data_IF_992332226537
#
_entry.id   IF_992332226537
#
_cell.length_a   1.000
_cell.length_b   1.000
_cell.length_c   1.000
_cell.angle_alpha   90.00
_cell.angle_beta   90.00
_cell.angle_gamma   90.00
#
_symmetry.space_group_name_H-M   'P 1'
#
loop_
_entity.id
_entity.type
_entity.pdbx_description
1 polymer ?
#
# COMPACT_ATOMS: atom_id res chain seq x y z
N UNK A 1 13.21 -5.56 9.75
CA UNK A 1 13.71 -5.91 8.62
C UNK A 1 14.59 -7.29 8.96
N UNK A 2 14.65 -8.38 8.04
CA UNK A 2 16.00 -9.41 8.93
C UNK A 2 17.13 -9.05 8.49
N UNK A 3 18.43 -9.78 8.15
CA UNK A 3 19.85 -9.78 7.60
C UNK A 3 19.89 -9.44 6.29
N UNK A 4 19.20 -9.11 5.57
CA UNK A 4 18.97 -8.69 3.94
C UNK A 4 18.27 -8.16 3.75
N UNK A 5 17.89 -7.07 4.48
CA UNK A 5 16.97 -6.05 4.40
C UNK A 5 15.26 -6.60 3.92
N UNK A 6 14.86 -7.58 4.37
CA UNK A 6 13.60 -8.32 3.84
C UNK A 6 12.60 -7.75 4.92
N UNK A 7 11.39 -7.58 4.60
CA UNK A 7 10.39 -7.04 4.45
C UNK A 7 9.43 -8.30 4.97
N UNK A 8 8.36 -8.43 6.56
CA UNK A 8 7.21 -9.19 6.01
C UNK A 8 6.74 -9.47 4.47
N UNK A 9 6.16 -8.01 3.91
CA UNK A 9 6.10 -7.86 2.68
C UNK A 9 6.69 -8.23 1.58
N UNK A 10 8.18 -8.17 1.46
CA UNK A 10 9.11 -8.75 0.52
C UNK A 10 8.96 -10.23 0.34
N UNK A 11 8.56 -11.04 1.47
CA UNK A 11 8.36 -12.51 1.72
C UNK A 11 6.90 -12.94 1.21
N UNK A 12 5.86 -12.12 1.55
CA UNK A 12 4.36 -12.40 1.03
C UNK A 12 4.47 -12.30 -0.24
N UNK A 13 5.22 -10.79 -0.82
CA UNK A 13 5.04 -10.86 -2.51
C UNK A 13 5.75 -11.68 -3.35
N UNK A 14 7.12 -12.33 -2.89
CA UNK A 14 7.72 -13.12 -3.49
C UNK A 14 7.06 -14.79 -3.92
N UNK A 15 6.22 -14.87 -2.93
CA UNK A 15 5.46 -16.12 -2.95
C UNK A 15 4.05 -16.08 -3.54
N UNK A 16 3.53 -15.25 -4.06
CA UNK A 16 2.38 -14.17 -4.56
C UNK A 16 1.16 -14.43 -3.63
N UNK A 17 1.14 -14.04 -2.38
CA UNK A 17 0.82 -14.33 -1.54
C UNK A 17 -0.38 -13.10 -0.81
N UNK A 18 -1.40 -13.13 -2.37
CA UNK A 18 -2.02 -11.50 -2.41
C UNK A 18 -3.16 -11.16 -1.37
N UNK A 19 -3.53 -12.23 -0.33
CA UNK A 19 -4.27 -11.59 0.52
C UNK A 19 -3.01 -10.92 2.06
N UNK A 20 -2.16 -11.62 1.94
CA UNK A 20 -1.17 -11.37 3.08
C UNK A 20 -0.57 -10.13 3.04
N UNK A 21 -0.01 -9.74 1.44
CA UNK A 21 0.13 -8.77 0.53
C UNK A 21 -0.69 -7.42 1.15
N UNK A 22 -1.72 -7.89 0.94
CA UNK A 22 -3.30 -6.84 1.12
C UNK A 22 -3.40 -6.51 2.47
N UNK A 23 -3.41 -7.23 3.68
CA UNK A 23 -3.45 -7.04 4.72
C UNK A 23 -2.16 -6.36 5.49
N UNK A 24 -0.66 -6.58 4.94
CA UNK A 24 0.29 -6.26 5.19
C UNK A 24 0.28 -4.70 4.77
N UNK A 25 -0.34 -4.28 3.72
CA UNK A 25 -0.45 -2.88 3.00
C UNK A 25 -1.32 -2.23 3.91
N UNK A 26 -2.44 -2.80 4.37
CA UNK A 26 -3.45 -2.56 5.22
C UNK A 26 -3.31 -1.71 6.40
N UNK A 27 -2.26 -2.31 6.97
CA UNK A 27 -1.39 -1.90 8.97
C UNK A 27 -0.16 -1.39 8.53
N UNK A 28 -0.10 -0.07 6.97
CA UNK A 28 1.06 0.48 6.81
C UNK A 28 2.54 -0.20 6.28
N UNK A 29 2.28 -1.21 5.48
CA UNK A 29 3.75 -2.20 5.05
C UNK A 29 4.01 -1.22 3.89
N UNK A 30 5.23 -0.46 3.79
CA UNK A 30 5.96 0.47 2.14
C UNK A 30 6.37 -0.84 1.42
N UNK A 31 5.34 -1.05 0.95
CA UNK A 31 6.33 -2.13 -0.90
C UNK A 31 7.04 -1.27 -1.95
N UNK A 32 7.85 -0.01 -1.31
CA UNK A 32 9.06 0.45 -2.17
C UNK A 32 10.12 0.60 -1.44
N UNK A 33 10.31 -0.07 -0.29
CA UNK A 33 11.27 -0.27 0.53
C UNK A 33 12.62 -0.92 0.31
N UNK A 34 13.52 -0.54 -0.10
CA UNK A 34 14.82 -1.47 -0.83
C UNK A 34 14.82 -3.03 0.04
N UNK A 35 15.25 -4.25 -0.33
CA UNK A 35 16.23 -4.63 0.44
C UNK A 35 18.25 -4.50 0.01
N UNK A 36 18.94 -5.65 0.64
CA UNK A 36 20.06 -5.02 0.15
C UNK A 36 20.50 -5.54 -1.13
N UNK A 37 19.75 -6.44 -1.85
CA UNK A 37 19.53 -6.83 -3.57
C UNK A 37 19.27 -5.67 -4.23
N UNK A 38 18.79 -4.20 -3.92
CA UNK A 38 18.32 -3.48 -4.46
C UNK A 38 16.37 -3.58 -4.98
N UNK A 39 15.84 -4.68 -4.17
CA UNK A 39 14.76 -4.81 -5.04
C UNK A 39 13.85 -4.25 -4.23
N UNK A 40 12.45 -3.88 -3.99
CA UNK A 40 11.12 -3.43 -3.45
C UNK A 40 10.24 -4.65 -3.08
N UNK A 41 9.24 -4.58 -2.53
CA UNK A 41 8.70 -5.88 -2.41
C UNK A 41 7.60 -5.63 -3.84
N UNK A 42 7.16 -4.87 -4.47
CA UNK A 42 6.88 -4.53 -6.22
C UNK A 42 7.65 -5.64 -7.19
N UNK A 43 9.22 -5.07 -7.17
CA UNK A 43 10.14 -6.14 -7.35
C UNK A 43 9.93 -7.32 -7.39
N UNK A 44 9.75 -7.92 -6.95
CA UNK A 44 9.81 -9.49 -6.22
C UNK A 44 8.62 -10.01 -6.38
N UNK A 45 7.76 -9.48 -6.54
CA UNK A 45 5.98 -9.74 -6.88
C UNK A 45 5.88 -10.57 -8.61
N UNK A 46 5.49 -11.76 -8.47
CA UNK A 46 6.01 -12.54 -10.15
C UNK A 46 5.27 -12.62 -10.87
N UNK A 47 3.66 -11.65 -10.38
CA UNK A 47 2.84 -11.49 -11.62
C UNK A 47 2.63 -9.84 -11.53
N UNK A 48 2.23 -9.53 -12.78
CA UNK A 48 2.19 -8.19 -13.12
C UNK A 48 0.41 -7.66 -12.41
N UNK A 49 -0.10 -8.68 -12.35
CA UNK A 49 -1.17 -7.94 -11.20
C UNK A 49 -1.33 -7.91 -9.97
N UNK A 50 0.02 -8.74 -9.37
CA UNK A 50 0.07 -8.41 -7.66
C UNK A 50 1.06 -6.77 -7.96
N UNK A 51 1.82 -6.51 -9.00
CA UNK A 51 2.27 -5.48 -9.04
C UNK A 51 2.07 -4.21 -8.89
N UNK A 52 1.01 -4.57 -9.77
CA UNK A 52 -0.50 -3.52 -9.95
C UNK A 52 -1.06 -3.03 -8.52
N UNK A 53 -1.53 -4.33 -7.95
CA UNK A 53 -2.57 -4.56 -6.70
C UNK A 53 -1.65 -3.50 -5.67
N UNK A 54 0.08 -4.07 -5.46
CA UNK A 54 0.67 -3.70 -4.44
C UNK A 54 0.63 -1.69 -4.36
N UNK A 55 0.81 -1.43 -5.77
CA UNK A 55 1.41 -0.03 -6.03
C UNK A 55 -0.05 0.70 -5.91
N UNK A 56 -1.46 0.07 -5.85
CA UNK A 56 -2.87 0.27 -6.18
C UNK A 56 -2.94 0.16 -4.49
N UNK A 57 -2.36 -0.62 -3.63
CA UNK A 57 -3.06 0.01 -2.29
C UNK A 57 -2.33 0.13 -1.73
N UNK A 58 -1.04 0.34 -1.40
CA UNK A 58 0.07 1.24 -0.94
C UNK A 58 -0.64 2.51 -1.46
N UNK A 59 -0.75 3.61 -2.26
CA UNK A 59 -1.22 4.84 -2.65
C UNK A 59 -2.74 4.47 -2.16
N UNK A 60 -3.64 3.89 -2.31
CA UNK A 60 -4.75 3.74 -1.51
C UNK A 60 -4.79 4.27 -0.17
N UNK A 61 -4.25 3.79 0.87
CA UNK A 61 -3.85 3.32 2.15
C UNK A 61 -3.02 4.40 2.67
N UNK A 62 -2.04 5.31 1.53
CA UNK A 62 -1.32 6.57 2.14
C UNK A 62 -2.35 7.01 1.91
N UNK A 63 -3.39 7.32 0.94
CA UNK A 63 -4.28 8.79 1.07
C UNK A 63 -5.52 8.65 2.11
N UNK A 64 -5.53 7.22 2.73
CA UNK A 64 -6.53 7.44 3.83
C UNK A 64 -5.76 7.83 5.15
N UNK A 65 -4.66 7.36 5.38
CA UNK A 65 -3.93 7.98 6.34
C UNK A 65 -3.80 9.42 6.49
N UNK A 66 -3.47 9.94 5.38
CA UNK A 66 -3.22 11.43 4.75
C UNK A 66 -4.66 12.19 5.29
N UNK A 67 -6.06 11.81 4.80
CA UNK A 67 -7.14 12.00 5.30
C UNK A 67 -7.50 11.72 6.94
N UNK A 68 -7.28 10.92 7.48
CA UNK A 68 -7.42 10.61 9.08
C UNK A 68 -6.30 11.59 10.11
N UNK A 69 -4.86 12.06 9.14
CA UNK A 69 -3.92 12.61 9.75
C UNK A 69 -4.50 14.61 9.49
N UNK A 70 -5.59 14.77 8.34
CA UNK A 70 -5.86 16.07 8.08
C UNK A 70 -4.36 16.19 7.58
N UNK A 71 -3.80 16.00 6.59
CA UNK A 71 -2.50 16.40 5.73
C UNK A 71 -2.88 16.60 4.18
N UNK A 72 -3.50 18.07 4.36
CA UNK A 72 -3.32 18.27 3.16
C UNK A 72 -2.71 18.18 1.88
N UNK A 73 -1.36 18.01 2.16
CA UNK A 73 0.08 17.99 1.78
C UNK A 73 0.07 16.89 1.04
N UNK A 74 -0.26 15.69 1.77
CA UNK A 74 0.05 14.06 1.59
C UNK A 74 -1.19 13.61 0.62
N UNK A 75 -2.28 14.32 1.13
CA UNK A 75 -3.54 14.19 0.41
C UNK A 75 -3.46 14.71 -1.22
N UNK A 76 -3.26 16.28 -1.71
CA UNK A 76 -2.63 16.52 -2.85
C UNK A 76 -2.19 15.91 -3.04
N UNK A 77 -1.27 15.43 -3.01
CA UNK A 77 -0.17 14.26 -3.30
C UNK A 77 -0.45 12.67 -3.96
N UNK A 78 -1.25 12.24 -3.34
CA UNK A 78 -1.80 11.21 -3.64
C UNK A 78 -2.99 10.96 -4.18
N UNK A 79 -3.88 12.32 -4.33
CA UNK A 79 -5.48 11.99 -4.84
C UNK A 79 -4.99 11.86 -6.05
N UNK A 80 -5.58 10.99 -6.96
CA UNK A 80 -5.70 10.53 -8.18
C UNK A 80 -7.57 10.12 -8.18
N UNK A 81 -7.90 10.47 -9.83
CA UNK A 81 -9.45 10.51 -9.61
C UNK A 81 -9.52 8.41 -9.50
N UNK A 82 -8.75 7.34 -9.53
CA UNK A 82 -8.70 6.28 -9.20
C UNK A 82 -8.61 5.99 -7.60
N UNK A 83 -7.88 7.06 -7.14
CA UNK A 83 -7.89 6.79 -5.30
C UNK A 83 -9.02 7.26 -4.63
N UNK A 84 -9.88 7.85 -5.17
CA UNK A 84 -10.97 8.49 -4.52
C UNK A 84 -11.92 7.92 -4.30
N UNK A 85 -12.07 6.89 -4.98
CA UNK A 85 -13.03 5.44 -4.73
C UNK A 85 -12.51 4.47 -4.11
N UNK A 86 -11.12 4.58 -3.94
CA UNK A 86 -10.39 3.55 -3.25
C UNK A 86 -11.07 3.46 -1.70
N UNK A 87 -11.28 2.27 -1.54
CA UNK A 87 -12.09 1.31 0.12
C UNK A 87 -11.27 1.03 0.45
N UNK A 88 -10.69 0.82 1.61
CA UNK A 88 -9.99 -0.24 2.62
C UNK A 88 -10.86 -1.63 2.53
N UNK A 89 -10.24 -2.80 2.35
CA UNK A 89 -10.54 -3.79 2.12
C UNK A 89 -11.00 -4.73 3.00
N UNK A 90 -10.94 -4.37 3.97
CA UNK A 90 -11.70 -4.90 5.24
C UNK A 90 -12.70 -3.81 6.13
N UNK A 91 -12.66 -2.72 6.08
CA UNK A 91 -13.41 -1.62 6.81
C UNK A 91 -14.68 -1.11 5.64
N UNK A 92 -14.27 -1.04 4.13
CA UNK A 92 -14.98 -0.40 2.86
C UNK A 92 -14.99 1.17 3.47
N UNK A 93 -14.17 1.56 4.25
CA UNK A 93 -13.70 2.74 4.48
C UNK A 93 -13.12 3.65 2.71
N UNK A 94 -13.87 4.83 2.93
CA UNK A 94 -12.96 5.93 1.95
C UNK A 94 -12.38 6.82 2.35
N UNK A 95 -11.83 7.67 1.23
CA UNK A 95 -11.22 9.01 2.11
C UNK A 95 -11.66 10.15 2.54
N UNK A 96 -13.27 9.90 1.49
CA UNK A 96 -14.71 10.64 1.48
C UNK A 96 -15.33 10.67 3.02
N UNK A 97 -15.11 9.52 3.96
CA UNK A 97 -16.12 9.82 4.89
C UNK A 97 -15.33 10.50 5.79
N UNK A 98 -14.19 10.91 5.98
CA UNK A 98 -13.58 11.52 6.74
C UNK A 98 -13.92 12.98 6.38
N UNK A 99 -14.25 13.75 5.22
CA UNK A 99 -14.40 15.08 5.07
C UNK A 99 -16.21 15.67 5.54
N UNK A 100 -16.89 14.64 5.91
CA UNK A 100 -18.51 14.96 5.89
C UNK A 100 -18.46 14.82 7.90
N UNK A 101 -17.57 15.67 8.61
CA UNK A 101 -17.12 15.85 9.94
C UNK A 101 -16.90 17.16 10.33
#
# INVERSE_FOLDING_TARGET
>A
MDLWQFTPLHEAASKNRVEVCSLLLSYGADPTLLNCHNKSAIDLAPTPQLKERLAYEFKGHSLLQAAREADVTRIKKHLSLEMVNFKHPQTHETALVMFQI
#
